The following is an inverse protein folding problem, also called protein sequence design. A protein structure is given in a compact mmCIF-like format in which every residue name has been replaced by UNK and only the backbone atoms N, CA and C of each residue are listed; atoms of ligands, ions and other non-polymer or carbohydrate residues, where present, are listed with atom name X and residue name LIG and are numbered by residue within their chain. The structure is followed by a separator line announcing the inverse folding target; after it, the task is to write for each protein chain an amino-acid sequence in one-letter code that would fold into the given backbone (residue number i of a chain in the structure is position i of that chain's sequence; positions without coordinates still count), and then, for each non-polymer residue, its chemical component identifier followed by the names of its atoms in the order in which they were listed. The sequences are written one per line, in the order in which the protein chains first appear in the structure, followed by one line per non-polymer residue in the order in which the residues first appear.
data_IF_807104477084
#
_entry.id   IF_807104477084
#
_cell.length_a   1.000
_cell.length_b   1.000
_cell.length_c   1.000
_cell.angle_alpha   90.00
_cell.angle_beta   90.00
_cell.angle_gamma   90.00
#
_symmetry.space_group_name_H-M   'P 1'
#
loop_
_entity.id
_entity.type
_entity.pdbx_description
1 polymer ?
#
# COMPACT_ATOMS: atom_id res chain seq x y z
N UNK A 1 1.84 -0.12 -20.12
CA UNK A 1 0.54 -0.68 -18.23
C UNK A 1 0.46 0.78 -18.01
N UNK A 2 -0.59 1.42 -17.51
CA UNK A 2 -0.55 3.28 -17.77
C UNK A 2 -0.54 3.09 -16.22
N UNK A 3 -0.48 4.06 -15.58
CA UNK A 3 -0.76 4.25 -13.78
C UNK A 3 -1.92 4.13 -13.46
N UNK A 4 -3.47 3.98 -14.22
CA UNK A 4 -4.26 3.53 -13.69
C UNK A 4 -5.08 2.32 -14.61
N UNK A 5 -3.85 1.49 -15.09
CA UNK A 5 -3.65 0.23 -15.02
C UNK A 5 -3.86 -0.81 -13.92
N UNK A 6 -2.35 0.01 -13.08
CA UNK A 6 -2.24 -0.47 -11.99
C UNK A 6 -2.68 -0.44 -10.88
N UNK A 7 -3.51 0.81 -10.94
CA UNK A 7 -4.41 1.44 -9.49
C UNK A 7 -5.59 0.25 -9.81
N UNK A 8 -6.27 0.13 -10.68
CA UNK A 8 -7.26 -0.83 -11.33
C UNK A 8 -6.80 -2.18 -10.81
N UNK A 9 -5.93 -2.94 -11.19
CA UNK A 9 -5.00 -3.93 -10.76
C UNK A 9 -4.95 -4.60 -9.15
N UNK A 10 -4.33 -3.27 -8.47
CA UNK A 10 -4.12 -3.49 -6.96
C UNK A 10 -5.28 -3.52 -6.07
N UNK A 11 -6.43 -2.44 -6.94
CA UNK A 11 -7.65 -2.22 -5.78
C UNK A 11 -8.47 -3.69 -6.56
N UNK A 12 -8.44 -4.78 -7.34
CA UNK A 12 -9.10 -6.11 -7.43
C UNK A 12 -8.67 -6.56 -6.70
N UNK A 13 -6.89 -6.87 -6.57
CA UNK A 13 -6.38 -7.66 -5.52
C UNK A 13 -7.07 -7.60 -3.99
N UNK A 14 -7.18 -6.03 -3.91
CA UNK A 14 -7.24 -5.68 -2.54
C UNK A 14 -9.14 -6.24 -2.28
N UNK A 15 -9.75 -5.70 -3.29
CA UNK A 15 -11.39 -6.07 -3.08
C UNK A 15 -11.85 -8.09 -2.99
N UNK A 16 -10.42 -8.49 -3.99
CA UNK A 16 -10.37 -9.89 -4.19
C UNK A 16 -10.14 -10.56 -2.59
N UNK A 17 -8.91 -10.06 -1.61
CA UNK A 17 -8.60 -10.32 -0.69
C UNK A 17 -9.29 -10.11 0.60
N UNK A 18 -10.96 -9.22 0.36
CA UNK A 18 -11.64 -9.40 1.11
C UNK A 18 -12.75 -10.79 1.72
N UNK A 19 -12.91 -11.30 0.30
CA UNK A 19 -13.66 -12.85 0.01
C UNK A 19 -12.83 -13.59 0.33
N UNK A 20 -11.24 -13.44 -0.46
CA UNK A 20 -10.50 -15.02 -1.02
C UNK A 20 -9.08 -14.58 -0.82
N UNK A 21 -8.71 -14.08 0.66
CA UNK A 21 -7.04 -13.87 0.39
C UNK A 21 -6.20 -14.95 0.11
N UNK A 22 -6.35 -15.87 -0.20
CA UNK A 22 -5.51 -16.93 -0.51
C UNK A 22 -5.47 -16.94 -2.02
N UNK A 23 -6.60 -16.17 -3.06
CA UNK A 23 -6.36 -16.40 -4.34
C UNK A 23 -6.13 -15.02 -4.38
N UNK A 24 -6.06 -14.22 -4.08
CA UNK A 24 -5.48 -12.52 -4.39
C UNK A 24 -4.09 -12.59 -4.12
N UNK A 25 -3.52 -13.17 -3.36
CA UNK A 25 -2.12 -13.72 -3.20
C UNK A 25 -1.30 -14.22 -4.10
N UNK A 26 -2.03 -15.24 -4.50
CA UNK A 26 -1.52 -16.15 -5.83
C UNK A 26 -1.60 -15.03 -6.83
N UNK A 27 -2.79 -14.36 -6.87
CA UNK A 27 -2.14 -13.61 -8.20
C UNK A 27 -1.87 -12.27 -8.17
N UNK A 28 -1.44 -12.19 -7.04
CA UNK A 28 -0.46 -11.05 -6.83
C UNK A 28 0.54 -11.50 -7.33
N UNK A 29 1.49 -12.70 -6.92
CA UNK A 29 2.61 -13.25 -6.92
C UNK A 29 3.10 -13.27 -8.58
N UNK A 30 1.67 -13.65 -9.34
CA UNK A 30 1.80 -14.22 -10.59
C UNK A 30 2.15 -13.17 -11.14
N UNK A 31 1.01 -12.21 -11.23
CA UNK A 31 0.93 -10.46 -11.67
C UNK A 31 2.66 -10.18 -11.52
N UNK A 32 3.41 -10.13 -10.47
CA UNK A 32 4.58 -9.76 -9.94
C UNK A 32 5.76 -10.78 -10.68
N UNK A 33 5.22 -11.91 -11.05
CA UNK A 33 6.27 -12.78 -11.92
C UNK A 33 7.62 -12.64 -12.22
N UNK A 34 7.98 -13.12 -10.33
CA UNK A 34 9.13 -13.01 -10.05
C UNK A 34 10.49 -12.06 -10.04
N UNK A 35 11.24 -12.10 -9.96
CA UNK A 35 13.21 -11.44 -9.94
C UNK A 35 13.43 -11.11 -11.14
N UNK A 36 12.41 -10.69 -12.34
CA UNK A 36 12.77 -10.18 -13.25
C UNK A 36 13.31 -8.70 -13.48
N UNK A 37 13.74 -7.87 -14.46
CA UNK A 37 13.20 -6.40 -14.79
C UNK A 37 12.05 -5.85 -14.42
N UNK A 38 11.01 -6.59 -15.38
CA UNK A 38 9.36 -6.38 -15.03
C UNK A 38 8.87 -6.63 -13.77
N UNK A 39 9.73 -7.72 -13.27
CA UNK A 39 8.72 -7.37 -11.70
C UNK A 39 9.33 -6.35 -10.92
N UNK A 40 10.99 -6.25 -10.64
CA UNK A 40 11.50 -5.48 -9.98
C UNK A 40 10.18 -3.85 -10.28
N UNK A 41 10.26 -3.71 -11.46
CA UNK A 41 9.33 -2.29 -11.98
C UNK A 41 8.01 -2.52 -11.16
N UNK A 42 7.37 -3.59 -11.11
CA UNK A 42 6.01 -3.75 -10.65
C UNK A 42 5.90 -4.07 -8.84
N UNK A 43 7.20 -4.33 -8.54
CA UNK A 43 7.17 -4.45 -7.13
C UNK A 43 7.54 -2.85 -6.74
N UNK A 44 8.17 -2.14 -7.35
CA UNK A 44 8.43 -0.58 -7.04
C UNK A 44 6.97 0.05 -7.36
N UNK A 45 6.26 -0.19 -8.25
CA UNK A 45 4.85 0.51 -8.64
C UNK A 45 4.06 -0.21 -7.31
N UNK A 46 3.78 -1.40 -6.91
CA UNK A 46 2.89 -1.72 -5.96
C UNK A 46 3.36 -1.30 -4.77
N UNK A 47 5.02 -1.00 -4.04
CA UNK A 47 5.23 -0.16 -3.16
C UNK A 47 5.04 1.34 -2.94
N UNK A 48 5.10 2.37 -4.29
CA UNK A 48 4.30 3.38 -4.14
C UNK A 48 2.67 3.58 -4.34
N UNK A 49 2.40 3.09 -5.30
CA UNK A 49 1.06 3.04 -5.30
C UNK A 49 -0.04 2.73 -4.43
N UNK A 50 0.32 1.78 -3.31
CA UNK A 50 -0.38 0.85 -2.28
C UNK A 50 -0.79 1.78 -1.52
N UNK A 51 0.01 3.09 -0.68
CA UNK A 51 -0.33 3.89 0.31
C UNK A 51 -1.09 4.85 -0.17
N UNK A 52 -0.84 5.45 -1.61
CA UNK A 52 -2.12 6.48 -2.02
C UNK A 52 -3.03 5.57 -2.31
N UNK A 53 -3.30 4.29 -2.83
CA UNK A 53 -4.55 4.20 -2.89
C UNK A 53 -5.34 3.91 -1.65
N UNK A 54 -4.78 3.77 -0.43
CA UNK A 54 -5.54 3.43 0.89
C UNK A 54 -5.55 4.75 1.16
N UNK A 55 -5.30 5.60 0.94
CA UNK A 55 -5.19 7.40 1.17
C UNK A 55 -6.73 7.52 0.44
N UNK A 56 -6.70 7.35 -0.88
CA UNK A 56 -7.72 8.03 -1.61
C UNK A 56 -8.99 6.98 -1.15
N UNK A 57 -9.01 5.66 -0.78
CA UNK A 57 -10.14 5.06 -0.16
C UNK A 57 -10.73 5.63 1.36
N UNK A 58 -9.73 5.96 2.45
CA UNK A 58 -10.37 6.82 3.40
C UNK A 58 -11.23 7.78 2.51
N UNK A 59 -10.47 8.65 1.73
CA UNK A 59 -10.98 9.91 1.43
C UNK A 59 -12.09 9.72 0.94
N UNK A 60 -12.43 9.07 -0.08
CA UNK A 60 -14.02 8.02 -1.05
C UNK A 60 -14.83 7.65 0.90
N UNK A 61 -14.02 7.21 1.79
CA UNK A 61 -15.09 6.75 3.33
C UNK A 61 -15.38 7.78 4.11
N UNK A 62 -15.07 9.36 3.64
CA UNK A 62 -15.59 10.26 3.99
C UNK A 62 -14.88 11.07 5.13
N UNK A 63 -13.18 10.77 5.16
CA UNK A 63 -12.37 11.04 5.56
C UNK A 63 -11.55 12.41 4.97
N UNK A 64 -11.23 13.44 5.80
CA UNK A 64 -11.06 14.88 4.91
C UNK A 64 -9.65 15.24 5.18
N UNK A 65 -9.04 15.49 4.34
CA UNK A 65 -7.66 15.64 3.76
C UNK A 65 -7.46 16.61 4.85
N UNK A 66 -6.30 16.68 5.59
CA UNK A 66 -6.05 17.57 6.84
C UNK A 66 -4.30 17.42 7.21
N UNK A 67 -4.62 17.30 9.04
CA UNK A 67 -3.48 17.04 9.38
C UNK A 67 -3.65 16.02 10.36
N UNK A 68 -3.59 14.37 9.74
CA UNK A 68 -3.03 13.65 10.55
C UNK A 68 -2.02 12.80 10.92
N UNK A 69 -2.19 12.64 12.04
CA UNK A 69 -0.65 12.13 12.66
C UNK A 69 -0.54 10.76 13.10
N UNK A 70 0.36 9.88 13.03
CA UNK A 70 0.92 8.76 13.66
C UNK A 70 0.85 8.73 15.16
N UNK A 71 0.12 8.28 15.99
CA UNK A 71 -0.19 8.38 17.32
C UNK A 71 0.89 7.31 18.12
N UNK A 72 1.41 7.35 19.04
CA UNK A 72 2.46 6.68 19.92
C UNK A 72 1.51 5.27 19.93
N UNK A 73 0.03 5.06 20.27
CA UNK A 73 -0.46 3.76 20.43
C UNK A 73 -0.53 3.42 19.70
N UNK A 74 -0.82 3.65 18.35
CA UNK A 74 -0.57 3.09 16.87
C UNK A 74 0.52 2.99 16.38
N UNK A 75 1.45 2.84 17.49
CA UNK A 75 2.91 2.71 17.02
C UNK A 75 3.25 1.52 17.57
N UNK A 76 2.65 1.27 18.96
CA UNK A 76 2.89 -0.36 19.61
C UNK A 76 2.30 -1.47 19.08
N UNK A 77 1.34 -0.80 18.13
CA UNK A 77 0.26 -1.91 17.54
C UNK A 77 0.78 -2.40 16.21
N UNK A 78 2.14 -1.80 15.59
CA UNK A 78 2.70 -1.48 13.64
C UNK A 78 3.15 -3.23 13.99
N UNK A 79 2.20 -4.05 13.31
CA UNK A 79 2.87 -5.68 13.19
C UNK A 79 4.45 -5.27 12.69
N UNK A 80 4.92 -4.59 11.94
CA UNK A 80 6.34 -4.45 11.25
C UNK A 80 6.50 -3.20 10.70
N UNK A 81 8.63 -2.97 10.58
CA UNK A 81 8.47 -2.32 10.07
C UNK A 81 8.10 -1.50 8.64
N UNK A 82 7.59 -2.54 7.61
CA UNK A 82 7.00 -2.27 6.41
C UNK A 82 5.14 -1.87 6.80
N UNK A 83 5.11 -2.10 7.98
CA UNK A 83 3.57 -1.48 7.98
C UNK A 83 3.25 -0.24 8.73
N UNK A 84 4.77 0.13 9.42
CA UNK A 84 4.51 1.29 9.79
C UNK A 84 4.76 2.33 8.98
N UNK A 85 6.06 1.65 7.53
CA UNK A 85 6.26 2.68 6.37
C UNK A 85 4.82 2.93 5.85
N UNK A 86 3.97 1.91 5.37
CA UNK A 86 3.09 2.26 5.02
C UNK A 86 1.93 2.64 5.53
N UNK A 87 1.93 2.78 6.53
CA UNK A 87 0.61 3.58 6.98
C UNK A 87 1.35 5.48 7.59
N UNK A 88 2.49 5.26 7.70
CA UNK A 88 3.26 7.08 7.59
C UNK A 88 3.22 7.22 6.07
N UNK A 89 3.16 6.42 5.37
CA UNK A 89 2.85 6.76 3.54
C UNK A 89 1.57 7.53 3.63
N UNK A 90 0.71 6.59 3.79
CA UNK A 90 -0.79 6.86 3.67
C UNK A 90 -0.85 8.19 4.81
N UNK A 91 -0.90 7.97 5.56
CA UNK A 91 -0.92 9.73 6.69
C UNK A 91 -0.07 11.07 5.63
N UNK A 92 1.16 10.62 5.07
CA UNK A 92 1.90 11.89 4.43
C UNK A 92 1.08 11.62 3.19
N UNK A 93 -0.27 10.88 2.46
CA UNK A 93 -0.72 11.23 0.92
C UNK A 93 -1.98 11.94 1.68
N UNK A 94 -2.74 11.48 2.80
CA UNK A 94 -3.94 12.26 3.29
C UNK A 94 -3.95 13.60 3.98
N UNK A 95 -2.21 13.91 4.20
CA UNK A 95 -1.63 15.30 4.33
C UNK A 95 -1.85 15.82 3.04
N UNK A 96 -1.85 15.72 1.94
CA UNK A 96 -1.39 16.63 0.88
C UNK A 96 0.34 16.46 0.12
N UNK A 97 0.95 15.47 1.16
CA UNK A 97 2.72 15.78 0.94
C UNK A 97 3.39 14.13 0.30
N UNK A 98 2.98 14.12 -0.97
CA UNK A 98 2.97 12.86 -2.04
C UNK A 98 4.28 12.81 -1.88
N UNK A 99 5.20 13.41 -2.20
CA UNK A 99 6.35 13.57 -2.46
C UNK A 99 7.41 13.23 -1.16
N UNK A 100 6.60 13.42 0.00
CA UNK A 100 7.52 12.87 1.29
C UNK A 100 6.95 11.49 1.71
N UNK A 101 6.41 11.22 0.71
CA UNK A 101 5.70 10.03 1.43
C UNK A 101 6.73 8.60 0.09
N UNK A 102 7.21 9.26 -0.96
CA UNK A 102 7.83 8.57 -1.79
C UNK A 102 9.18 8.79 -1.41
N UNK A 103 9.75 9.59 -1.14
CA UNK A 103 10.87 10.03 0.04
C UNK A 103 11.28 8.96 1.18
N UNK A 104 10.22 8.68 1.86
CA UNK A 104 10.17 7.67 2.94
C UNK A 104 9.86 6.44 2.75
N UNK A 105 9.21 6.17 1.40
CA UNK A 105 9.11 4.71 0.76
C UNK A 105 10.81 4.47 0.28
N UNK A 106 11.19 5.36 -0.49
CA UNK A 106 12.55 4.96 -1.07
C UNK A 106 13.72 5.09 0.12
N UNK A 107 13.94 5.58 0.78
CA UNK A 107 14.63 5.27 2.21
C UNK A 107 14.54 4.13 2.89
N UNK A 108 12.81 3.20 3.07
CA UNK A 108 12.76 2.32 3.35
C UNK A 108 13.57 1.35 2.53
N UNK A 109 12.85 1.27 1.49
CA UNK A 109 13.46 0.42 0.41
C UNK A 109 15.55 0.32 -0.02
N UNK A 110 15.87 1.40 0.11
CA UNK A 110 17.03 1.87 0.05
C UNK A 110 18.25 0.74 0.77
N UNK A 111 17.61 0.27 1.89
CA UNK A 111 17.99 -0.41 2.56
C UNK A 111 17.44 -1.83 3.54
N UNK A 112 16.36 -2.31 2.59
CA UNK A 112 15.65 -3.38 2.53
C UNK A 112 16.02 -4.20 1.37
N UNK A 113 16.27 -3.87 0.16
CA UNK A 113 16.07 -3.75 -1.33
C UNK A 113 14.78 -4.30 -1.83
N UNK A 114 14.78 -5.01 -3.12
CA UNK A 114 13.50 -5.34 -3.11
C UNK A 114 12.73 -6.41 -2.13
N UNK A 115 12.97 -6.85 -1.18
CA UNK A 115 12.19 -7.18 0.13
C UNK A 115 11.19 -6.38 0.92
N UNK A 116 11.89 -4.96 0.58
CA UNK A 116 11.32 -4.32 1.43
C UNK A 116 10.46 -3.65 0.66
N UNK A 117 10.72 -3.38 -0.68
CA UNK A 117 9.18 -3.20 -1.83
C UNK A 117 8.05 -3.84 -1.58
N UNK A 118 8.23 -5.36 -1.79
CA UNK A 118 7.35 -6.26 -1.54
C UNK A 118 6.81 -6.31 -0.29
N UNK A 119 7.60 -6.06 1.15
CA UNK A 119 6.71 -5.72 2.67
C UNK A 119 5.65 -4.81 2.41
N UNK A 120 6.13 -3.79 1.85
CA UNK A 120 5.55 -2.34 2.11
C UNK A 120 4.42 -2.68 1.53
N UNK A 121 4.32 -3.13 -0.35
CA UNK A 121 3.68 -2.74 -1.07
C UNK A 121 2.00 -3.97 0.04
N UNK A 122 3.07 -4.65 0.18
CA UNK A 122 2.09 -6.38 0.82
C UNK A 122 1.19 -5.23 2.19
N UNK A 123 2.34 -4.67 3.01
CA UNK A 123 1.40 -4.16 3.97
C UNK A 123 0.07 -3.08 3.57
N UNK A 124 0.60 -2.29 2.69
CA UNK A 124 -0.42 -1.33 2.06
C UNK A 124 -1.89 -2.10 1.74
N UNK A 125 -1.50 -3.16 0.40
CA UNK A 125 -2.66 -4.02 -0.13
C UNK A 125 -3.34 -4.33 1.16
N UNK A 126 -2.88 -4.55 2.61
CA UNK A 126 -3.85 -5.13 3.57
C UNK A 126 -4.57 -4.20 4.24
N UNK A 127 -3.88 -2.85 4.27
CA UNK A 127 -4.56 -1.80 4.79
C UNK A 127 -5.71 -1.57 3.73
N UNK A 128 -5.23 -1.44 2.36
CA UNK A 128 -6.77 -1.26 1.56
C UNK A 128 -7.85 -2.65 1.90
N UNK A 129 -7.45 -3.81 1.98
CA UNK A 129 -8.50 -4.65 2.18
C UNK A 129 -9.25 -4.40 3.28
N UNK A 130 -9.03 -4.07 4.13
CA UNK A 130 -9.10 -3.40 5.33
C UNK A 130 -10.19 -2.58 5.20
N UNK A 131 -9.94 -1.35 4.96
CA UNK A 131 -10.71 -0.14 4.42
C UNK A 131 -12.00 -0.47 3.46
N UNK A 132 -11.70 -1.41 2.58
CA UNK A 132 -12.73 -1.98 1.80
C UNK A 132 -13.78 -2.84 2.52
N UNK A 133 -13.30 -3.55 3.39
CA UNK A 133 -13.94 -4.50 4.36
C UNK A 133 -15.10 -3.84 4.97
N UNK A 134 -14.06 -2.66 5.83
CA UNK A 134 -14.94 -2.00 6.23
C UNK A 134 -16.35 -0.72 5.98
N UNK A 135 -15.86 -0.44 4.62
CA UNK A 135 -16.87 0.02 3.86
C UNK A 135 -18.13 -0.55 3.25
N UNK A 136 -17.78 -2.04 3.58
CA UNK A 136 -19.16 -2.68 2.81
C UNK A 136 -20.21 -3.23 4.06
N UNK A 137 -19.42 -3.06 5.17
CA UNK A 137 -20.55 -3.32 6.95
C UNK A 137 -21.29 -2.63 6.95
#
# INVERSE_FOLDING_TARGET
MTTEDVDAILTDFASEAVIDPATAGQRLADWIGGPSAAGKAKLQQLAYAGPRLVAEAYLRGGAEPGQYEVTRDLVDEIPSPAHGTAIQAVVLHLNRRPLDADALIARFTDSTGLKGQWDVGVAALQLLTAELRDQRS
#
